data_IF_361951282385
#
_entry.id   IF_361951282385
#
_cell.length_a   1.000
_cell.length_b   1.000
_cell.length_c   1.000
_cell.angle_alpha   90.00
_cell.angle_beta   90.00
_cell.angle_gamma   90.00
#
_symmetry.space_group_name_H-M   'P 1'
#
loop_
_entity.id
_entity.type
_entity.pdbx_description
1 polymer ?
#
# COMPACT_ATOMS: atom_id res chain seq x y z
N UNK A 1 -2.22 37.29 13.80
CA UNK A 1 -1.49 35.99 14.11
C UNK A 1 -2.22 34.79 14.04
N UNK A 2 -2.81 34.11 13.58
CA UNK A 2 -3.77 33.21 13.80
C UNK A 2 -3.20 31.72 13.55
N UNK A 3 -3.20 30.40 14.32
CA UNK A 3 -2.72 29.08 14.49
C UNK A 3 -3.07 29.00 12.85
N UNK A 4 -2.34 28.87 12.31
CA UNK A 4 -2.65 28.12 10.90
C UNK A 4 -3.08 26.67 11.19
N UNK A 5 -4.04 26.19 10.65
CA UNK A 5 -4.46 24.39 10.81
C UNK A 5 -3.22 23.56 10.59
N UNK A 6 -2.89 23.38 11.30
CA UNK A 6 -2.40 21.97 11.16
C UNK A 6 -2.33 20.97 9.97
N UNK A 7 -3.66 20.87 10.29
CA UNK A 7 -4.48 19.73 9.04
C UNK A 7 -3.94 20.32 8.00
N UNK A 8 -3.98 21.55 7.25
CA UNK A 8 -3.84 22.33 6.41
C UNK A 8 -2.54 22.08 5.76
N UNK A 9 -1.38 22.09 6.52
CA UNK A 9 -0.04 22.49 5.91
C UNK A 9 0.35 20.69 5.70
N UNK A 10 -0.45 19.80 6.68
CA UNK A 10 -0.21 18.08 6.31
C UNK A 10 -1.10 18.05 4.88
N UNK A 11 -2.22 18.67 4.30
CA UNK A 11 -2.89 18.90 3.22
C UNK A 11 -1.68 19.46 2.14
N UNK A 12 -0.90 20.21 2.23
CA UNK A 12 -0.37 21.11 1.38
C UNK A 12 0.99 20.51 1.07
N UNK A 13 1.35 19.51 2.00
CA UNK A 13 2.36 18.43 1.84
C UNK A 13 2.18 17.19 0.87
N UNK A 14 1.11 17.29 0.97
CA UNK A 14 0.95 15.61 0.25
C UNK A 14 0.86 16.25 -1.06
N UNK A 15 0.29 17.43 -1.63
CA UNK A 15 0.12 18.06 -2.81
C UNK A 15 1.30 18.49 -3.58
N UNK A 16 1.95 18.61 -2.71
CA UNK A 16 3.73 18.62 -3.02
C UNK A 16 4.77 17.68 -3.66
N UNK A 17 5.54 17.94 -4.04
CA UNK A 17 6.68 16.91 -4.77
C UNK A 17 6.66 16.23 -3.65
N UNK A 18 7.23 16.28 -2.18
CA UNK A 18 7.17 15.30 -1.36
C UNK A 18 6.07 14.61 -1.16
N UNK A 19 5.21 14.31 -1.74
CA UNK A 19 3.75 13.95 -1.45
C UNK A 19 3.64 12.49 -1.10
N UNK A 20 4.24 12.15 -2.38
CA UNK A 20 4.15 10.68 -2.19
C UNK A 20 5.17 10.01 -1.81
N UNK A 21 6.13 10.43 -0.96
CA UNK A 21 7.21 10.31 0.30
C UNK A 21 6.74 9.91 1.43
N UNK A 22 5.87 11.28 1.77
CA UNK A 22 4.85 11.54 3.08
C UNK A 22 3.97 10.66 3.49
N UNK A 23 3.45 9.81 1.81
CA UNK A 23 2.51 9.12 2.12
C UNK A 23 2.75 7.64 2.31
N UNK A 24 3.87 7.72 1.99
CA UNK A 24 4.60 6.21 1.95
C UNK A 24 5.17 5.90 3.59
N UNK A 25 5.22 7.47 4.08
CA UNK A 25 5.77 7.00 5.41
C UNK A 25 4.51 6.43 6.20
N UNK A 26 3.65 7.55 5.69
CA UNK A 26 2.31 7.65 6.77
C UNK A 26 1.94 6.03 6.98
N UNK A 27 1.56 5.50 5.47
CA UNK A 27 1.14 3.85 5.38
C UNK A 27 2.20 2.97 6.40
N UNK A 28 3.68 3.25 6.29
CA UNK A 28 4.21 2.66 7.18
C UNK A 28 4.06 2.37 8.20
N UNK A 29 3.70 3.73 8.71
CA UNK A 29 3.73 3.53 10.24
C UNK A 29 2.10 3.36 10.56
N UNK A 30 1.00 3.41 10.11
CA UNK A 30 -0.38 2.71 10.24
C UNK A 30 0.49 1.26 10.39
N UNK A 31 0.65 0.42 9.23
CA UNK A 31 1.05 -0.89 9.41
C UNK A 31 1.68 -1.32 10.53
N UNK A 32 2.94 -0.48 10.72
CA UNK A 32 3.46 -0.67 12.05
C UNK A 32 2.50 -0.71 13.40
N UNK A 33 2.18 0.57 13.92
CA UNK A 33 0.87 0.71 15.00
C UNK A 33 0.01 -0.43 14.73
N UNK A 34 -0.74 -0.80 13.84
CA UNK A 34 -2.00 -2.01 13.76
C UNK A 34 -1.09 -3.18 13.98
N UNK A 35 0.03 -3.74 13.42
CA UNK A 35 0.64 -4.74 13.84
C UNK A 35 1.11 -5.17 14.87
N UNK A 36 1.35 -4.16 15.95
CA UNK A 36 1.73 -3.84 17.27
C UNK A 36 0.63 -3.93 18.27
N UNK A 37 -0.70 -3.51 17.72
CA UNK A 37 -1.70 -3.33 18.42
C UNK A 37 -2.57 -4.68 18.78
N UNK A 38 -3.93 -4.68 19.50
CA UNK A 38 -4.64 -5.85 19.46
C UNK A 38 -5.17 -6.63 18.44
N UNK A 39 -5.05 -5.56 17.55
CA UNK A 39 -5.72 -6.60 15.96
C UNK A 39 -4.61 -6.90 15.40
N UNK A 40 -3.48 -7.19 15.91
CA UNK A 40 -2.26 -7.75 15.11
C UNK A 40 -2.98 -9.36 14.64
N UNK A 41 -3.79 -10.06 15.05
CA UNK A 41 -4.15 -11.21 14.80
C UNK A 41 -5.23 -11.39 13.34
N UNK A 42 -6.08 -10.15 13.66
CA UNK A 42 -7.18 -9.84 12.63
C UNK A 42 -6.22 -9.54 11.05
N UNK A 43 -5.13 -8.25 11.78
CA UNK A 43 -4.40 -7.97 10.49
C UNK A 43 -3.54 -9.15 9.52
N UNK A 44 -2.98 -10.16 10.60
CA UNK A 44 -2.28 -11.12 9.78
C UNK A 44 -3.19 -12.03 9.03
N UNK A 45 -4.42 -12.46 10.00
CA UNK A 45 -5.36 -13.26 9.24
C UNK A 45 -5.99 -13.16 8.12
N UNK A 46 -5.88 -11.94 7.75
CA UNK A 46 -6.64 -10.77 6.60
C UNK A 46 -5.51 -11.64 5.46
N UNK A 47 -4.14 -11.19 5.67
CA UNK A 47 -2.84 -11.04 4.78
C UNK A 47 -2.40 -12.21 4.61
N UNK A 48 -2.81 -13.28 5.49
CA UNK A 48 -2.82 -14.49 4.90
C UNK A 48 -4.36 -16.12 4.60
N UNK A 49 -4.88 -15.14 4.30
CA UNK A 49 -5.90 -15.43 3.85
C UNK A 49 -6.07 -16.33 2.51
N UNK A 50 -6.46 -17.15 2.15
CA UNK A 50 -6.02 -18.34 0.94
C UNK A 50 -6.81 -17.11 0.02
N UNK A 51 -6.45 -16.63 -1.44
CA UNK A 51 -7.24 -16.40 -2.34
C UNK A 51 -6.95 -16.96 -3.47
N UNK A 52 -8.10 -18.40 -3.84
CA UNK A 52 -7.69 -19.23 -4.83
C UNK A 52 -8.66 -18.35 -6.04
N UNK A 53 -7.80 -18.65 -6.91
CA UNK A 53 -8.39 -18.36 -8.88
C UNK A 53 -8.53 -19.74 -9.85
N UNK A 54 -9.27 -20.00 -10.21
CA UNK A 54 -8.95 -21.23 -11.23
C UNK A 54 -9.72 -22.17 -10.76
N UNK A 55 -10.42 -23.50 -11.40
CA UNK A 55 -11.22 -24.28 -11.23
C UNK A 55 -10.72 -26.20 -11.55
N UNK A 56 -11.13 -26.52 -10.94
CA UNK A 56 -9.84 -28.38 -10.70
C UNK A 56 -8.50 -28.37 -10.44
N UNK A 57 -7.97 -29.17 -11.27
CA UNK A 57 -6.30 -29.33 -10.77
C UNK A 57 -5.68 -28.03 -11.22
N UNK A 58 -6.19 -26.64 -11.48
CA UNK A 58 -5.79 -25.75 -11.85
C UNK A 58 -5.40 -25.04 -11.24
N UNK A 59 -6.50 -24.76 -10.10
CA UNK A 59 -6.47 -23.97 -9.03
C UNK A 59 -5.02 -23.06 -8.25
N UNK A 60 -5.09 -22.32 -8.62
CA UNK A 60 -3.69 -21.18 -7.61
C UNK A 60 -3.98 -20.70 -6.30
N UNK A 61 -4.28 -21.20 -5.11
CA UNK A 61 -4.28 -20.74 -4.09
C UNK A 61 -3.10 -19.78 -3.36
N UNK A 62 -3.19 -18.56 -3.21
CA UNK A 62 -2.06 -17.66 -3.26
C UNK A 62 -2.85 -16.88 -1.60
N UNK A 63 -1.70 -16.63 -0.64
CA UNK A 63 -2.49 -15.53 0.85
C UNK A 63 -2.49 -14.34 -0.09
N UNK A 64 -3.61 -13.48 0.26
CA UNK A 64 -4.43 -12.04 -0.20
C UNK A 64 -2.87 -11.22 0.08
N UNK A 65 -1.61 -11.18 0.91
CA UNK A 65 -0.38 -10.83 1.03
C UNK A 65 0.27 -10.98 -0.47
N UNK A 66 0.59 -12.15 -0.95
CA UNK A 66 1.24 -12.64 -2.13
C UNK A 66 0.57 -11.55 -3.91
N UNK A 67 -1.17 -11.68 -3.64
CA UNK A 67 -1.60 -10.75 -4.76
C UNK A 67 -1.65 -9.20 -4.55
N UNK A 68 -1.45 -9.21 -3.44
CA UNK A 68 -1.52 -7.51 -3.24
C UNK A 68 0.22 -6.89 -4.15
N UNK A 69 1.49 -8.10 -3.64
CA UNK A 69 2.49 -7.88 -3.72
C UNK A 69 2.92 -7.56 -5.70
N UNK A 70 2.36 -8.99 -6.01
CA UNK A 70 2.63 -8.91 -7.42
C UNK A 70 1.84 -8.08 -8.14
N UNK A 71 0.45 -7.79 -8.10
CA UNK A 71 -0.39 -6.62 -8.85
C UNK A 71 -0.04 -5.12 -8.13
N UNK A 72 0.39 -4.98 -6.96
CA UNK A 72 1.31 -3.04 -6.58
C UNK A 72 2.43 -3.19 -7.90
N UNK A 73 3.33 -4.53 -7.71
CA UNK A 73 4.26 -4.17 -8.20
C UNK A 73 4.16 -4.71 -10.14
N UNK A 74 3.57 -5.38 -10.34
CA UNK A 74 2.84 -5.09 -11.76
C UNK A 74 2.99 -4.02 -12.06
N UNK A 75 1.89 -2.74 -11.32
CA UNK A 75 1.72 -1.09 -11.66
C UNK A 75 2.62 -0.73 -11.61
N UNK A 76 3.65 -0.70 -10.37
CA UNK A 76 4.79 0.34 -9.99
C UNK A 76 5.64 -0.41 -11.39
N UNK A 77 6.23 -1.27 -12.48
CA UNK A 77 7.02 -1.18 -13.43
C UNK A 77 6.36 -1.19 -14.58
N UNK A 78 5.00 -1.21 -14.45
CA UNK A 78 3.95 -0.28 -15.90
C UNK A 78 4.10 0.99 -15.89
N UNK A 79 4.70 1.76 -14.79
CA UNK A 79 4.38 3.24 -14.57
C UNK A 79 5.80 3.29 -14.75
N UNK A 80 6.81 2.83 -14.69
CA UNK A 80 8.21 2.89 -14.48
C UNK A 80 8.80 2.60 -16.13
N UNK A 81 8.00 1.63 -16.58
CA UNK A 81 8.32 1.45 -17.96
C UNK A 81 7.94 2.56 -19.17
N UNK A 82 6.85 2.56 -18.63
CA UNK A 82 6.15 3.62 -19.22
C UNK A 82 7.09 5.27 -19.38
N UNK A 83 7.35 5.69 -18.14
CA UNK A 83 8.42 6.57 -18.01
C UNK A 83 9.78 6.61 -18.46
N UNK A 84 9.95 5.54 -18.85
CA UNK A 84 11.41 5.04 -19.23
C UNK A 84 11.23 5.48 -21.07
N UNK A 85 10.12 4.72 -21.25
CA UNK A 85 9.77 5.17 -22.97
C UNK A 85 9.44 6.46 -23.23
N UNK A 86 9.09 7.46 -22.55
CA UNK A 86 8.45 9.12 -22.57
C UNK A 86 10.03 9.61 -22.66
N UNK A 87 11.16 9.67 -21.61
CA UNK A 87 12.60 9.97 -22.01
C UNK A 87 13.50 9.66 -22.96
#
# INVERSE_FOLDING_TARGET
MTPANALGRVIDLLRGPAGGGMLLVLCATAAMLIANSPWREAYFALLGYPLGLGSGASRLDLPVLLWINDALMALFFLLVALEIKRE
#
